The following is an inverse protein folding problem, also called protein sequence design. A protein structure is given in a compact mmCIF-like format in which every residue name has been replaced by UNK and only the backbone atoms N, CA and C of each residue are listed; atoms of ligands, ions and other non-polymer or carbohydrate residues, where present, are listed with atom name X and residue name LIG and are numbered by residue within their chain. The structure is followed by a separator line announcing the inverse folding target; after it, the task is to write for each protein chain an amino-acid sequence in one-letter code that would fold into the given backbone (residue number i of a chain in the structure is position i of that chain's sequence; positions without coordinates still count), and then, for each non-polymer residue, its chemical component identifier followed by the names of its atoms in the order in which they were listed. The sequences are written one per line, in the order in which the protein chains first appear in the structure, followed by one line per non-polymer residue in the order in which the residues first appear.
data_IF_763998970725
#
_entry.id   IF_763998970725
#
_cell.length_a   1.000
_cell.length_b   1.000
_cell.length_c   1.000
_cell.angle_alpha   90.00
_cell.angle_beta   90.00
_cell.angle_gamma   90.00
#
_symmetry.space_group_name_H-M   'P 1'
#
loop_
_entity.id
_entity.type
_entity.pdbx_description
1 polymer ?
#
# COMPACT_ATOMS: atom_id res chain seq x y z
N UNK A 1 -9.98 1.92 6.19
CA UNK A 1 -10.38 0.47 5.63
C UNK A 1 -8.87 -0.40 5.49
N UNK A 2 -8.94 -1.81 5.69
CA UNK A 2 -7.95 -3.27 5.59
C UNK A 2 -7.96 -4.09 4.44
N UNK A 3 -7.31 -4.35 3.89
CA UNK A 3 -7.33 -5.69 2.66
C UNK A 3 -7.32 -6.39 4.00
N UNK A 4 -7.81 -7.43 3.50
CA UNK A 4 -7.80 -8.85 4.61
C UNK A 4 -7.82 -9.86 3.50
N UNK A 5 -6.58 -10.54 3.71
CA UNK A 5 -6.04 -11.63 2.61
C UNK A 5 -6.09 -12.94 3.75
N UNK A 6 -7.10 -13.52 2.72
CA UNK A 6 -7.32 -15.52 3.37
C UNK A 6 -6.57 -16.01 2.62
N UNK A 7 -5.94 -17.22 3.15
CA UNK A 7 -5.44 -18.16 3.07
C UNK A 7 -6.20 -19.18 2.05
N UNK A 8 -6.33 -20.12 0.91
CA UNK A 8 -7.16 -21.07 0.75
C UNK A 8 -7.35 -22.88 1.04
N UNK A 9 -5.83 -22.88 1.57
CA UNK A 9 -5.54 -23.61 1.81
C UNK A 9 -4.02 -24.11 3.05
N UNK A 10 -4.64 -23.71 4.01
CA UNK A 10 -3.30 -23.03 4.83
C UNK A 10 -2.62 -24.45 5.52
N UNK A 11 -1.47 -24.27 5.67
CA UNK A 11 -0.34 -24.97 6.16
C UNK A 11 -0.24 -25.38 7.34
N UNK A 12 -0.22 -23.79 7.92
CA UNK A 12 -0.42 -23.46 9.08
C UNK A 12 -0.86 -22.17 9.99
N UNK A 13 -0.83 -21.99 10.99
CA UNK A 13 -1.46 -20.66 11.29
C UNK A 13 -1.10 -19.75 10.65
N UNK A 14 0.55 -19.21 10.25
CA UNK A 14 0.47 -18.01 9.32
C UNK A 14 0.35 -18.05 8.04
N UNK A 15 -0.03 -18.95 7.19
CA UNK A 15 -0.79 -19.01 5.74
C UNK A 15 -2.19 -19.15 6.04
N UNK A 16 -3.24 -18.55 7.61
CA UNK A 16 -4.01 -18.59 7.52
C UNK A 16 -4.98 -16.97 7.26
N UNK A 17 -4.11 -16.41 7.63
CA UNK A 17 -4.54 -14.91 7.46
C UNK A 17 -3.47 -13.88 7.25
N UNK A 18 -3.54 -12.95 6.51
CA UNK A 18 -2.47 -11.60 6.87
C UNK A 18 -3.40 -10.40 6.13
N UNK A 19 -3.32 -9.33 7.27
CA UNK A 19 -3.75 -7.99 7.76
C UNK A 19 -2.69 -7.31 6.92
N UNK A 20 -3.17 -6.47 6.09
CA UNK A 20 -2.25 -5.60 6.06
C UNK A 20 -3.55 -4.35 5.23
N UNK A 21 -3.30 -2.80 6.03
CA UNK A 21 -3.77 -1.71 6.25
C UNK A 21 -3.79 -1.22 4.46
N UNK A 22 -5.37 -0.79 4.20
CA UNK A 22 -4.95 -0.29 2.73
C UNK A 22 -3.99 0.59 2.12
N UNK A 23 -3.33 1.53 2.80
CA UNK A 23 -2.48 2.49 2.85
C UNK A 23 -0.91 1.96 2.78
N UNK A 24 -0.80 0.49 2.90
CA UNK A 24 0.53 0.00 3.02
C UNK A 24 0.28 -1.67 2.01
N UNK A 25 -1.07 -1.72 2.08
CA UNK A 25 -1.06 -2.71 0.95
C UNK A 25 -1.17 -2.30 -0.65
N UNK A 26 -1.29 -0.83 -0.58
CA UNK A 26 -1.44 -0.66 -2.38
C UNK A 26 0.55 -0.63 -2.69
N UNK A 27 1.26 -0.20 -1.96
CA UNK A 27 2.43 -0.20 -2.42
C UNK A 27 3.36 -1.51 -2.27
N UNK A 28 2.79 -2.74 -0.91
CA UNK A 28 3.48 -3.70 -1.03
C UNK A 28 3.49 -4.79 -2.06
N UNK A 29 1.82 -4.75 -2.67
CA UNK A 29 1.08 -5.03 -4.05
C UNK A 29 1.79 -4.58 -5.18
N UNK A 30 1.91 -3.52 -5.57
CA UNK A 30 2.59 -2.76 -6.51
C UNK A 30 3.83 -3.21 -6.85
N UNK A 31 4.80 -3.51 -5.47
CA UNK A 31 5.87 -4.04 -5.50
C UNK A 31 5.90 -5.49 -6.02
N UNK A 32 5.00 -6.29 -5.87
CA UNK A 32 5.02 -7.72 -6.36
C UNK A 32 4.48 -7.81 -7.61
N UNK A 33 3.97 -6.49 -7.89
CA UNK A 33 3.43 -6.52 -9.82
C UNK A 33 4.89 -6.32 -10.30
N UNK A 34 5.85 -5.78 -9.81
CA UNK A 34 7.26 -5.23 -10.48
C UNK A 34 7.80 -6.21 -10.33
N UNK A 35 8.36 -7.00 -9.31
CA UNK A 35 9.39 -8.14 -9.31
C UNK A 35 8.78 -9.18 -9.37
N UNK A 36 7.37 -9.70 -10.22
CA UNK A 36 6.67 -10.78 -9.88
C UNK A 36 5.64 -10.72 -11.48
N UNK A 37 6.01 -9.53 -12.72
CA UNK A 37 5.40 -9.03 -13.72
C UNK A 37 5.03 -10.47 -14.50
N UNK A 38 5.96 -12.15 -14.54
CA UNK A 38 5.63 -13.30 -15.32
C UNK A 38 4.58 -14.09 -14.45
N UNK A 39 4.01 -13.66 -13.21
CA UNK A 39 3.52 -14.25 -12.09
C UNK A 39 2.33 -13.89 -12.00
N UNK A 40 1.70 -12.15 -11.87
CA UNK A 40 0.83 -11.84 -11.63
C UNK A 40 0.12 -10.86 -13.04
N UNK A 41 -0.76 -11.26 -13.67
CA UNK A 41 -0.88 -10.96 -14.51
C UNK A 41 -1.51 -9.29 -15.31
N UNK A 42 -1.29 -8.62 -15.94
CA UNK A 42 -1.53 -6.84 -16.12
C UNK A 42 -3.01 -7.17 -15.74
N UNK A 43 -3.30 -6.28 -15.13
CA UNK A 43 -5.08 -6.17 -14.87
C UNK A 43 -5.28 -6.70 -14.03
N UNK A 44 -4.55 -7.58 -13.10
CA UNK A 44 -4.91 -8.26 -11.72
C UNK A 44 -6.02 -7.16 -11.18
N UNK A 45 -6.77 -7.51 -9.86
CA UNK A 45 -7.39 -7.01 -9.21
C UNK A 45 -6.68 -7.00 -7.69
N UNK A 46 -5.52 -7.67 -7.71
CA UNK A 46 -4.78 -7.45 -6.12
C UNK A 46 -5.12 -6.35 -5.65
N UNK A 47 -5.66 -5.00 -6.13
CA UNK A 47 -5.22 -3.90 -5.34
C UNK A 47 -7.62 -3.59 -4.54
N UNK A 48 -7.97 -5.12 -4.92
CA UNK A 48 -9.48 -4.65 -4.56
C UNK A 48 -10.02 -5.74 -3.51
N UNK A 49 -10.72 -5.54 -2.79
CA UNK A 49 -11.40 -6.53 -1.83
C UNK A 49 -12.58 -7.19 -2.54
N UNK A 50 -12.62 -7.71 -3.66
CA UNK A 50 -13.38 -8.72 -4.41
C UNK A 50 -13.22 -9.62 -4.48
N UNK A 51 -12.25 -10.37 -3.58
CA UNK A 51 -11.81 -12.19 -3.52
C UNK A 51 -11.02 -12.16 -4.40
N UNK A 52 -10.20 -11.37 -5.58
CA UNK A 52 -9.02 -11.95 -6.14
C UNK A 52 -8.30 -12.52 -5.59
N UNK A 53 -7.17 -13.07 -5.92
CA UNK A 53 -5.93 -13.88 -5.45
C UNK A 53 -4.62 -14.99 -6.11
N UNK A 54 -3.94 -15.00 -5.60
CA UNK A 54 -3.12 -16.20 -6.70
C UNK A 54 -3.84 -17.79 -6.49
N UNK A 55 -3.73 -19.07 -7.21
CA UNK A 55 -3.62 -20.25 -6.82
C UNK A 55 -2.58 -20.70 -5.56
N UNK A 56 -2.52 -21.96 -5.25
CA UNK A 56 -0.78 -22.50 -4.75
C UNK A 56 0.18 -22.18 -5.24
N UNK A 57 0.09 -22.60 -6.96
CA UNK A 57 1.43 -22.69 -7.47
C UNK A 57 1.78 -21.14 -7.73
N UNK A 58 0.78 -20.27 -8.20
CA UNK A 58 0.91 -18.87 -7.84
C UNK A 58 1.62 -18.12 -6.55
N UNK A 59 0.96 -18.46 -5.44
CA UNK A 59 1.39 -17.27 -4.13
C UNK A 59 2.40 -18.15 -3.69
N UNK A 60 3.08 -19.97 -4.07
CA UNK A 60 4.34 -20.33 -3.56
C UNK A 60 5.40 -19.66 -4.31
N UNK A 61 5.28 -19.30 -5.80
CA UNK A 61 6.12 -18.73 -6.87
C UNK A 61 6.59 -17.43 -6.55
N UNK A 62 5.34 -16.62 -6.34
CA UNK A 62 5.49 -15.31 -5.82
C UNK A 62 6.14 -15.09 -4.28
N UNK A 63 5.87 -15.88 -3.40
CA UNK A 63 6.89 -15.98 -2.13
C UNK A 63 8.34 -16.07 -2.53
N UNK A 64 8.88 -17.11 -3.34
CA UNK A 64 10.21 -17.39 -3.59
C UNK A 64 10.81 -16.33 -4.18
N UNK A 65 10.18 -15.63 -5.19
CA UNK A 65 10.15 -14.40 -5.85
C UNK A 65 10.60 -13.07 -5.13
N UNK A 66 9.64 -12.86 -4.07
CA UNK A 66 9.95 -12.36 -2.56
C UNK A 66 11.49 -12.17 -1.72
N UNK A 67 11.07 -13.79 -1.30
CA UNK A 67 12.65 -14.28 -0.51
C UNK A 67 14.14 -13.93 -1.51
N UNK A 68 13.63 -13.80 -2.90
CA UNK A 68 15.31 -13.73 -3.79
C UNK A 68 15.61 -12.10 -3.51
N UNK A 69 14.54 -11.48 -3.48
CA UNK A 69 14.48 -10.20 -4.03
C UNK A 69 14.99 -9.51 -2.13
N UNK A 70 14.56 -9.94 -0.87
CA UNK A 70 15.01 -10.15 0.35
C UNK A 70 15.79 -10.18 0.64
N UNK A 71 16.85 -11.49 -0.11
CA UNK A 71 17.96 -12.14 0.06
C UNK A 71 19.03 -11.27 -0.47
N UNK A 72 18.67 -10.72 -1.71
CA UNK A 72 19.64 -10.04 -2.41
C UNK A 72 19.97 -8.27 -2.31
N UNK A 73 19.25 -8.11 -1.40
CA UNK A 73 18.91 -6.62 -1.28
C UNK A 73 18.32 -5.83 -1.83
N UNK A 74 17.13 -6.42 -2.89
CA UNK A 74 16.89 -5.71 -3.66
C UNK A 74 15.31 -4.98 -3.30
N UNK A 75 14.91 -5.96 -2.04
CA UNK A 75 13.74 -5.37 -1.59
C UNK A 75 14.01 -3.82 -0.60
N UNK A 76 15.41 -3.95 0.46
CA UNK A 76 16.18 -2.93 0.77
C UNK A 76 16.36 -1.81 0.25
N UNK A 77 17.19 -1.74 -1.36
CA UNK A 77 17.19 -0.32 -2.14
C UNK A 77 15.64 -0.17 -2.66
N UNK A 78 15.26 -0.80 -2.97
CA UNK A 78 13.81 -0.57 -3.35
C UNK A 78 13.26 0.32 -2.68
N UNK A 79 12.64 -0.04 -1.46
CA UNK A 79 11.93 1.13 0.02
C UNK A 79 13.38 2.03 0.10
N UNK A 80 14.28 2.38 -0.10
CA UNK A 80 15.21 3.31 0.24
C UNK A 80 15.00 3.98 -1.10
N UNK A 81 14.70 3.64 -2.29
CA UNK A 81 14.38 4.57 -3.58
C UNK A 81 13.20 5.45 -3.26
N UNK A 82 11.91 4.31 -2.55
CA UNK A 82 10.75 4.90 -2.58
C UNK A 82 10.38 5.69 -1.29
N UNK A 83 11.19 5.68 -0.58
CA UNK A 83 11.67 7.09 0.37
C UNK A 83 11.79 8.18 0.17
N UNK A 84 12.70 8.31 -0.31
CA UNK A 84 13.28 9.00 -0.97
C UNK A 84 12.19 10.09 -1.80
N UNK A 85 11.91 9.39 -2.83
CA UNK A 85 10.52 9.83 -3.39
C UNK A 85 9.34 10.44 -2.64
N UNK A 86 8.96 9.68 -2.08
CA UNK A 86 7.99 10.34 -1.21
C UNK A 86 8.37 11.61 0.01
N UNK A 87 9.75 11.77 0.04
CA UNK A 87 10.24 12.90 1.24
C UNK A 87 10.25 13.95 -0.59
N UNK A 88 10.55 13.69 -0.91
CA UNK A 88 10.74 14.58 -2.10
C UNK A 88 9.52 15.59 -3.13
N UNK A 89 8.51 14.59 -2.87
CA UNK A 89 7.55 15.30 -2.91
C UNK A 89 6.61 16.48 -2.63
N UNK A 90 6.20 17.18 -3.43
CA UNK A 90 5.99 18.77 -2.81
C UNK A 90 4.93 19.03 -2.22
N UNK A 91 4.63 19.76 -1.10
CA UNK A 91 3.26 19.81 -0.75
C UNK A 91 2.15 20.31 -1.62
N UNK A 92 0.96 19.88 -1.44
CA UNK A 92 -0.14 20.71 -2.58
C UNK A 92 -1.10 21.27 -2.10
N UNK A 93 -1.63 22.24 -2.60
CA UNK A 93 -2.57 23.12 -2.32
C UNK A 93 -4.03 22.75 -1.36
N UNK A 94 -3.72 22.92 -0.45
CA UNK A 94 -5.59 22.71 0.21
C UNK A 94 -6.69 23.25 -0.29
N UNK A 95 -7.03 21.90 -1.04
CA UNK A 95 -8.36 22.48 -1.49
C UNK A 95 -9.88 23.27 -0.89
N UNK A 96 -9.43 22.38 0.24
CA UNK A 96 -10.89 23.46 1.66
C UNK A 96 -10.42 24.94 1.37
N UNK A 97 -9.43 24.66 1.74
CA UNK A 97 -9.55 26.32 1.84
C UNK A 97 -8.95 27.57 0.76
N UNK A 98 -9.03 27.16 -0.47
CA UNK A 98 -8.22 27.18 -1.76
C UNK A 98 -6.98 27.71 -1.88
N UNK A 99 -5.64 27.37 -0.79
CA UNK A 99 -4.53 27.17 0.02
C UNK A 99 -4.51 29.11 0.27
N UNK A 100 -5.67 29.46 1.22
CA UNK A 100 -5.47 30.04 1.70
C UNK A 100 -4.64 30.51 3.21
N UNK A 101 -5.32 29.31 3.88
CA UNK A 101 -5.15 29.15 5.17
C UNK A 101 -6.28 28.79 6.28
N UNK A 102 -7.19 29.48 5.52
CA UNK A 102 -8.09 30.18 6.16
C UNK A 102 -9.63 29.51 5.43
N UNK A 103 -10.64 28.41 6.23
CA UNK A 103 -11.78 28.40 5.70
C UNK A 103 -12.85 29.19 5.78
N UNK A 104 -14.10 28.91 5.03
CA UNK A 104 -15.90 29.35 4.90
C UNK A 104 -16.06 28.48 6.74
N UNK A 105 -17.25 29.36 7.13
CA UNK A 105 -18.00 29.18 8.01
C UNK A 105 -18.76 27.99 7.82
N UNK A 106 -18.90 26.61 8.04
CA UNK A 106 -19.51 25.78 7.80
C UNK A 106 -21.32 26.10 7.39
N UNK A 107 -22.15 25.77 6.63
CA UNK A 107 -22.12 24.70 5.76
C UNK A 107 -20.93 25.32 4.34
N UNK A 108 -20.79 27.13 4.19
CA UNK A 108 -19.73 27.14 3.02
C UNK A 108 -18.44 26.72 2.85
N UNK A 109 -18.10 26.36 1.95
CA UNK A 109 -16.94 25.85 1.07
C UNK A 109 -15.96 26.93 0.57
N UNK A 110 -14.61 26.41 0.89
CA UNK A 110 -13.92 27.41 0.12
C UNK A 110 -13.14 28.40 1.15
N UNK A 111 -12.29 29.61 0.60
CA UNK A 111 -11.72 30.77 1.93
C UNK A 111 -13.17 31.12 2.84
N UNK A 112 -12.06 31.53 3.68
CA UNK A 112 -13.04 32.50 5.05
C UNK A 112 -12.76 33.00 6.11
N UNK A 113 -12.93 33.29 7.18
CA UNK A 113 -12.18 33.86 8.16
C UNK A 113 -12.02 32.70 9.30
N UNK A 114 -12.05 31.51 9.32
CA UNK A 114 -11.46 30.42 10.20
C UNK A 114 -10.36 29.78 10.06
N UNK A 115 -9.53 29.95 10.61
CA UNK A 115 -8.41 28.85 10.76
C UNK A 115 -8.82 27.58 10.28
N UNK A 116 -7.78 27.24 9.10
CA UNK A 116 -8.67 25.63 8.21
C UNK A 116 -8.05 24.94 9.15
N UNK A 117 -8.86 24.07 9.93
CA UNK A 117 -8.13 22.75 10.18
C UNK A 117 -7.63 21.17 9.54
N UNK A 118 -8.17 21.63 8.07
CA UNK A 118 -7.44 20.70 6.80
C UNK A 118 -5.91 20.66 6.53
N UNK A 119 -5.51 21.99 6.55
CA UNK A 119 -4.23 22.26 6.63
C UNK A 119 -3.27 22.55 7.88
N UNK A 120 -3.97 22.93 8.85
CA UNK A 120 -3.64 23.68 10.26
C UNK A 120 -2.99 25.33 10.05
N UNK A 121 -3.45 26.30 8.79
CA UNK A 121 -3.24 27.16 8.82
C UNK A 121 -2.42 27.53 7.17
N UNK A 122 -1.91 26.52 7.34
CA UNK A 122 -0.62 26.42 6.32
C UNK A 122 -0.86 26.76 4.87
N UNK A 123 -2.48 26.45 4.60
CA UNK A 123 -2.71 26.87 2.96
C UNK A 123 -2.11 25.26 2.10
N UNK A 124 -1.34 24.82 2.65
CA UNK A 124 -0.92 23.23 2.16
C UNK A 124 -0.96 21.95 3.03
N UNK A 125 -1.03 21.31 2.63
CA UNK A 125 -0.87 19.90 2.96
C UNK A 125 0.10 18.93 2.03
N UNK A 126 0.46 18.01 3.11
CA UNK A 126 1.62 16.86 2.25
C UNK A 126 0.88 16.26 1.34
N UNK A 127 1.22 16.35 -0.48
CA UNK A 127 1.08 15.08 -1.02
C UNK A 127 0.18 13.64 -0.37
N UNK A 128 -0.43 13.37 -1.22
CA UNK A 128 -1.66 11.98 -0.62
C UNK A 128 -0.62 10.79 -1.01
N UNK A 129 0.12 10.82 -1.95
CA UNK A 129 1.07 9.24 -1.46
C UNK A 129 1.75 9.56 -0.61
N UNK A 130 2.17 10.41 -0.26
CA UNK A 130 2.77 10.31 1.49
C UNK A 130 2.35 9.34 2.80
N UNK A 131 0.87 9.19 2.70
CA UNK A 131 0.10 7.85 3.16
C UNK A 131 0.57 6.67 2.98
N UNK A 132 0.81 6.16 1.79
CA UNK A 132 1.31 4.68 1.51
C UNK A 132 2.54 4.31 1.94
N UNK A 133 3.38 4.07 2.85
CA UNK A 133 4.42 3.95 3.25
C UNK A 133 4.61 2.31 2.83
N UNK A 134 5.61 2.25 2.23
CA UNK A 134 6.82 0.77 1.80
C UNK A 134 7.37 0.17 2.80
N UNK A 135 7.72 -1.18 3.28
CA UNK A 135 8.63 -1.62 4.30
C UNK A 135 8.69 -2.52 4.14
N UNK A 136 10.29 -3.09 4.27
CA UNK A 136 10.74 -4.95 4.31
C UNK A 136 10.13 -5.49 4.93
N UNK A 137 9.62 -5.06 6.17
CA UNK A 137 9.39 -5.97 6.81
C UNK A 137 8.02 -6.54 6.29
N UNK A 138 7.40 -5.59 6.07
CA UNK A 138 5.64 -6.43 5.51
C UNK A 138 5.69 -7.07 4.34
N UNK A 139 6.90 -6.93 3.53
CA UNK A 139 7.35 -7.83 2.27
C UNK A 139 7.84 -9.08 3.06
N UNK A 140 8.36 -9.39 4.29
CA UNK A 140 8.71 -10.96 4.70
C UNK A 140 7.77 -11.39 4.93
N UNK A 141 6.92 -10.75 5.91
CA UNK A 141 5.57 -11.07 7.08
C UNK A 141 4.73 -11.65 5.91
N UNK A 142 4.54 -10.96 4.22
CA UNK A 142 3.74 -11.68 2.91
C UNK A 142 4.14 -12.36 2.73
N UNK A 143 5.73 -12.26 2.03
CA UNK A 143 6.39 -13.53 1.77
C UNK A 143 6.39 -14.81 2.40
N UNK A 144 6.05 -14.92 3.75
CA UNK A 144 6.31 -16.17 4.80
C UNK A 144 4.81 -16.39 5.06
N UNK A 145 3.22 -15.50 4.84
CA UNK A 145 1.77 -15.86 4.61
C UNK A 145 1.81 -16.47 3.20
N UNK A 146 2.96 -15.96 2.11
CA UNK A 146 2.42 -16.40 0.47
C UNK A 146 2.57 -18.18 0.71
N UNK A 147 3.73 -18.60 1.20
CA UNK A 147 4.27 -20.34 1.38
C UNK A 147 3.71 -20.98 1.90
N UNK A 148 2.29 -20.40 2.79
CA UNK A 148 1.99 -21.44 3.72
C UNK A 148 0.32 -21.28 3.67
N UNK A 149 -0.09 -20.20 2.31
CA UNK A 149 -1.58 -20.07 2.77
C UNK A 149 -2.45 -21.01 1.73
N UNK A 150 -1.99 -21.97 0.67
CA UNK A 150 -2.07 -22.83 -0.16
C UNK A 150 -3.41 -22.13 -1.73
N UNK A 151 -2.36 -20.40 -2.04
CA UNK A 151 -3.43 -19.78 -1.95
C UNK A 151 -4.11 -18.79 -1.63
N UNK A 152 -4.48 -17.69 -1.97
CA UNK A 152 -4.91 -16.70 -1.47
C UNK A 152 -6.34 -16.24 -1.90
N UNK A 153 -6.65 -15.56 -0.74
CA UNK A 153 -7.97 -14.21 -1.75
C UNK A 153 -7.87 -13.08 -1.30
N UNK A 154 -8.32 -11.83 -1.62
CA UNK A 154 -8.39 -10.60 -1.00
C UNK A 154 -9.73 -10.23 -0.79
N UNK A 155 -9.85 -10.00 0.57
CA UNK A 155 -11.68 -9.46 0.96
C UNK A 155 -11.54 -8.27 1.65
#
# INVERSE_FOLDING_TARGET
MGMDVYGNTPRSDKGTYFRNNVWWWHPLWQYCETVAADIIPTGNLGHSNNGWGLDDDGATALAERLELALRSGHTHRYAELYHQRLRSLPNQPCTVCGATGQRAEPPATGPGPLLCNACDGRGEVPDFETHYPFGEDNVREFAEFLQLCGGFRIC
#
